data_IF_010738129297
#
_entry.id   IF_010738129297
#
_cell.length_a   1.000
_cell.length_b   1.000
_cell.length_c   1.000
_cell.angle_alpha   90.00
_cell.angle_beta   90.00
_cell.angle_gamma   90.00
#
_symmetry.space_group_name_H-M   'P 1'
#
loop_
_entity.id
_entity.type
_entity.pdbx_description
1 polymer ?
#
# COMPACT_ATOMS: atom_id res chain seq x y z
N UNK A 1 11.84 -17.56 -53.55
CA UNK A 1 12.33 -16.19 -54.18
C UNK A 1 11.29 -14.98 -52.97
N UNK A 2 12.66 -14.52 -52.30
CA UNK A 2 12.16 -13.24 -51.48
C UNK A 2 11.65 -11.78 -52.64
N UNK A 3 10.26 -11.67 -52.42
CA UNK A 3 9.76 -10.72 -53.68
C UNK A 3 10.44 -9.41 -53.21
N UNK A 4 10.88 -8.69 -53.76
CA UNK A 4 11.82 -7.43 -53.18
C UNK A 4 10.68 -6.56 -53.02
N UNK A 5 10.15 -6.33 -52.06
CA UNK A 5 8.97 -5.44 -51.19
C UNK A 5 9.90 -4.01 -51.62
N UNK A 6 10.64 -3.75 -51.39
CA UNK A 6 11.59 -1.89 -51.48
C UNK A 6 10.83 -1.75 -53.46
N UNK A 7 11.15 -2.86 -54.42
CA UNK A 7 11.23 -2.29 -55.57
C UNK A 7 10.29 -1.35 -56.51
N UNK A 8 8.52 -1.34 -55.93
CA UNK A 8 7.80 -0.65 -56.21
C UNK A 8 8.05 0.71 -55.41
N UNK A 9 8.48 0.83 -54.33
CA UNK A 9 8.89 2.16 -53.54
C UNK A 9 10.53 2.62 -54.88
N UNK A 10 11.33 2.08 -54.83
CA UNK A 10 12.32 2.60 -55.67
C UNK A 10 11.92 2.72 -57.11
N UNK A 11 11.31 2.57 -57.49
CA UNK A 11 10.72 2.77 -58.88
C UNK A 11 9.32 4.02 -58.80
N UNK A 12 8.72 3.78 -58.12
CA UNK A 12 8.15 5.26 -57.58
C UNK A 12 9.28 6.84 -57.46
N UNK A 13 10.27 6.47 -56.73
CA UNK A 13 11.22 7.38 -56.33
C UNK A 13 11.74 7.93 -57.43
N UNK A 14 12.36 6.79 -58.49
CA UNK A 14 12.93 7.18 -59.42
C UNK A 14 12.04 7.70 -60.84
N UNK A 15 10.94 7.53 -60.85
CA UNK A 15 9.70 8.03 -61.33
C UNK A 15 10.11 10.17 -61.01
N UNK A 16 9.99 10.32 -59.89
CA UNK A 16 10.13 11.34 -59.46
C UNK A 16 10.58 12.04 -57.91
N UNK A 17 11.73 12.29 -58.07
CA UNK A 17 12.76 11.79 -56.48
C UNK A 17 12.27 13.47 -55.78
N UNK A 18 11.69 14.42 -56.38
CA UNK A 18 11.34 15.59 -55.80
C UNK A 18 9.92 15.44 -55.14
N UNK A 19 9.37 14.00 -55.23
CA UNK A 19 8.06 14.07 -54.46
C UNK A 19 8.16 13.58 -53.16
N UNK A 20 7.37 14.82 -52.22
CA UNK A 20 7.92 14.59 -50.96
C UNK A 20 7.31 12.89 -50.11
N UNK A 21 5.96 12.41 -50.66
CA UNK A 21 5.63 11.03 -50.68
C UNK A 21 6.64 9.86 -51.19
N UNK A 22 7.07 10.24 -52.56
CA UNK A 22 8.42 9.23 -52.44
C UNK A 22 9.15 8.84 -51.43
N UNK A 23 9.80 10.16 -51.31
CA UNK A 23 10.84 9.92 -50.36
C UNK A 23 10.59 9.49 -48.81
N UNK A 24 9.15 9.71 -48.62
CA UNK A 24 8.31 9.30 -47.15
C UNK A 24 8.27 7.71 -47.53
N UNK A 25 7.88 7.19 -48.33
CA UNK A 25 7.31 5.90 -48.06
C UNK A 25 8.72 4.47 -48.22
N UNK A 26 9.39 5.50 -49.45
CA UNK A 26 11.01 4.74 -49.40
C UNK A 26 11.61 4.79 -48.16
N UNK A 27 11.88 5.72 -47.55
CA UNK A 27 12.55 5.63 -46.13
C UNK A 27 11.78 4.88 -45.18
N UNK A 28 10.32 4.70 -45.20
CA UNK A 28 9.70 3.85 -44.38
C UNK A 28 10.07 2.49 -44.51
N UNK A 29 10.02 1.82 -45.75
CA UNK A 29 10.55 0.22 -45.89
C UNK A 29 11.94 -0.14 -45.62
N UNK A 30 13.02 1.09 -46.02
CA UNK A 30 13.80 0.88 -45.51
C UNK A 30 14.18 1.19 -44.05
N UNK A 31 13.20 1.80 -43.29
CA UNK A 31 13.35 1.42 -42.01
C UNK A 31 12.96 0.45 -41.34
N UNK A 32 12.02 -0.44 -41.96
CA UNK A 32 11.28 -1.51 -41.57
C UNK A 32 12.48 -2.86 -41.90
N UNK A 33 13.28 -2.44 -43.08
CA UNK A 33 14.00 -3.67 -43.22
C UNK A 33 15.77 -3.31 -42.42
N UNK A 34 15.88 -2.13 -41.55
CA UNK A 34 16.48 -2.18 -40.33
C UNK A 34 18.13 -1.13 -40.95
N UNK A 35 17.85 -0.97 -42.96
CA UNK A 35 18.60 -0.13 -43.16
C UNK A 35 18.31 1.29 -43.06
N UNK A 36 18.77 1.57 -41.48
CA UNK A 36 18.44 2.72 -40.57
C UNK A 36 19.69 4.03 -41.84
N UNK A 37 20.58 3.60 -41.79
CA UNK A 37 20.95 4.68 -42.84
C UNK A 37 20.62 5.76 -44.01
N UNK A 38 19.89 4.06 -44.99
CA UNK A 38 19.26 4.60 -45.93
C UNK A 38 17.79 5.39 -45.58
N UNK A 39 17.31 4.83 -44.74
CA UNK A 39 15.98 5.62 -44.14
C UNK A 39 16.09 6.72 -43.70
N UNK A 40 17.49 6.97 -43.20
CA UNK A 40 17.45 8.88 -42.07
C UNK A 40 17.52 9.66 -43.63
N UNK A 41 18.39 9.14 -44.78
CA UNK A 41 18.66 10.21 -45.84
C UNK A 41 17.42 10.70 -46.75
N UNK A 42 16.89 9.61 -46.61
CA UNK A 42 15.41 9.54 -47.56
C UNK A 42 14.41 10.75 -46.56
N UNK A 43 14.28 10.38 -44.76
CA UNK A 43 13.57 10.93 -44.17
C UNK A 43 13.94 12.41 -44.18
N UNK A 44 15.14 12.81 -44.12
CA UNK A 44 15.73 14.20 -44.34
C UNK A 44 15.40 14.77 -45.95
N UNK A 45 15.63 13.71 -46.79
CA UNK A 45 15.11 14.25 -47.97
C UNK A 45 14.17 15.00 -48.29
N UNK A 46 12.81 14.36 -47.60
CA UNK A 46 11.37 14.23 -47.63
C UNK A 46 11.18 15.58 -46.60
N UNK A 47 12.01 15.70 -45.75
CA UNK A 47 11.83 16.95 -44.75
C UNK A 47 12.04 18.37 -45.85
N UNK A 48 13.11 18.11 -45.96
CA UNK A 48 13.65 19.40 -47.05
C UNK A 48 12.93 19.87 -48.18
N UNK A 49 12.28 18.89 -48.86
CA UNK A 49 11.19 18.85 -50.01
C UNK A 49 10.53 19.23 -49.34
N UNK A 50 9.36 18.83 -48.31
CA UNK A 50 8.26 18.93 -48.28
C UNK A 50 7.43 20.40 -47.57
N UNK A 51 6.31 20.64 -48.28
CA UNK A 51 5.89 21.84 -47.72
C UNK A 51 4.89 21.72 -46.59
N UNK A 52 4.28 20.06 -46.42
CA UNK A 52 3.46 19.31 -45.35
C UNK A 52 4.28 19.67 -44.21
N UNK A 53 3.84 20.66 -43.41
CA UNK A 53 4.02 20.28 -42.24
C UNK A 53 4.47 19.95 -41.09
N UNK A 54 3.11 18.86 -41.00
CA UNK A 54 3.01 17.67 -40.34
C UNK A 54 3.98 16.40 -40.57
N UNK A 55 4.19 16.59 -42.20
CA UNK A 55 5.12 15.43 -42.94
C UNK A 55 6.71 15.85 -42.12
N UNK A 56 6.99 17.57 -42.70
CA UNK A 56 8.14 17.36 -41.90
C UNK A 56 8.79 17.22 -40.64
N UNK A 57 7.78 17.69 -40.33
CA UNK A 57 8.13 17.25 -38.11
C UNK A 57 8.05 15.43 -38.58
N UNK A 58 7.16 15.07 -39.02
CA UNK A 58 7.20 13.38 -38.34
C UNK A 58 8.62 13.03 -38.99
N UNK A 59 9.20 13.35 -40.19
CA UNK A 59 10.07 13.31 -41.20
C UNK A 59 11.61 13.37 -39.77
N UNK A 60 11.43 14.16 -39.50
CA UNK A 60 12.56 14.70 -37.83
C UNK A 60 12.32 13.95 -37.20
N UNK A 61 11.15 13.69 -36.50
CA UNK A 61 11.15 12.47 -35.76
C UNK A 61 11.47 11.27 -36.09
N UNK A 62 11.57 10.76 -37.23
CA UNK A 62 11.98 9.63 -37.69
C UNK A 62 13.50 9.71 -37.95
N UNK A 63 14.02 10.56 -38.57
CA UNK A 63 15.63 11.12 -38.48
C UNK A 63 16.19 11.05 -37.09
N UNK A 64 15.66 11.29 -36.11
CA UNK A 64 15.60 10.80 -34.32
C UNK A 64 15.74 9.21 -34.02
N UNK A 65 14.56 8.89 -34.62
CA UNK A 65 14.72 7.41 -34.30
C UNK A 65 15.69 6.57 -34.96
N UNK A 66 16.15 7.03 -36.26
CA UNK A 66 17.13 5.85 -37.15
C UNK A 66 18.81 6.67 -36.74
N UNK A 67 19.31 7.98 -36.36
CA UNK A 67 20.16 8.17 -35.53
C UNK A 67 20.26 7.56 -33.92
N UNK A 68 19.26 7.16 -33.05
CA UNK A 68 19.01 6.50 -31.65
C UNK A 68 19.33 5.03 -31.94
N UNK A 69 18.99 4.42 -32.91
CA UNK A 69 19.18 3.04 -33.23
C UNK A 69 20.52 2.35 -33.41
N UNK A 70 21.48 3.73 -34.18
CA UNK A 70 23.07 3.63 -34.53
C UNK A 70 23.47 3.73 -33.15
N UNK A 71 23.24 3.95 -32.17
CA UNK A 71 23.56 5.15 -30.97
C UNK A 71 24.92 5.26 -31.13
N UNK A 72 25.53 5.73 -32.57
CA UNK A 72 26.84 6.48 -32.92
C UNK A 72 27.13 8.16 -31.96
N UNK A 73 26.21 8.26 -32.25
CA UNK A 73 26.16 10.23 -31.66
C UNK A 73 25.19 10.83 -30.88
N UNK A 74 24.73 10.60 -30.11
CA UNK A 74 24.40 10.90 -28.97
C UNK A 74 23.73 12.34 -29.00
N UNK A 75 24.64 13.53 -28.85
CA UNK A 75 24.59 14.22 -29.02
C UNK A 75 23.62 15.18 -30.29
N UNK A 76 23.88 14.31 -31.54
CA UNK A 76 22.87 14.52 -32.77
C UNK A 76 21.15 14.54 -32.64
N UNK A 77 21.04 12.77 -31.54
CA UNK A 77 19.83 12.56 -31.30
C UNK A 77 19.39 13.82 -30.41
N UNK A 78 19.50 14.48 -29.46
CA UNK A 78 19.33 16.00 -28.99
C UNK A 78 19.17 17.04 -30.11
N UNK A 79 19.88 17.65 -30.84
CA UNK A 79 20.00 18.58 -31.64
C UNK A 79 18.69 17.95 -32.41
N UNK A 80 18.20 17.05 -32.98
CA UNK A 80 17.40 16.47 -34.10
C UNK A 80 15.87 17.02 -33.79
N UNK A 81 15.84 16.53 -32.10
CA UNK A 81 14.18 16.74 -31.41
C UNK A 81 14.40 17.72 -30.96
N UNK A 82 15.78 18.89 -30.72
CA UNK A 82 15.44 20.39 -30.75
C UNK A 82 15.03 20.89 -32.50
N UNK A 83 15.50 20.60 -33.16
CA UNK A 83 15.20 21.00 -34.70
C UNK A 83 13.46 20.89 -34.78
N UNK A 84 13.04 19.82 -34.59
CA UNK A 84 11.65 18.87 -34.40
C UNK A 84 10.36 20.31 -33.67
N UNK A 85 11.37 20.92 -32.45
CA UNK A 85 10.20 21.22 -31.72
C UNK A 85 10.18 22.90 -32.44
N UNK A 86 11.46 23.02 -32.47
CA UNK A 86 11.62 24.88 -33.56
C UNK A 86 10.72 24.61 -34.86
N UNK A 87 10.47 23.44 -35.45
CA UNK A 87 9.87 23.94 -36.80
C UNK A 87 8.22 23.51 -36.07
N UNK A 88 8.28 22.79 -35.38
CA UNK A 88 6.59 22.36 -34.68
C UNK A 88 6.15 22.55 -33.30
N UNK A 89 6.18 23.61 -32.76
CA UNK A 89 6.45 23.80 -31.43
C UNK A 89 5.10 23.35 -30.72
N UNK A 90 3.90 23.16 -31.37
CA UNK A 90 3.12 22.36 -30.81
C UNK A 90 2.51 21.23 -30.74
N UNK A 91 3.30 20.42 -31.15
CA UNK A 91 3.35 19.05 -31.13
C UNK A 91 4.17 18.15 -29.81
N UNK A 92 3.71 17.29 -29.30
CA UNK A 92 4.23 16.75 -27.94
C UNK A 92 4.90 15.71 -28.31
N UNK A 93 4.85 15.26 -29.04
CA UNK A 93 6.03 13.98 -29.38
C UNK A 93 7.72 14.47 -29.19
N UNK A 94 8.06 15.20 -29.91
CA UNK A 94 9.53 15.75 -29.78
C UNK A 94 9.84 15.82 -28.35
N UNK A 95 9.15 17.29 -27.27
CA UNK A 95 8.98 17.44 -25.98
C UNK A 95 9.25 15.96 -25.12
N UNK A 96 8.10 15.27 -25.46
CA UNK A 96 8.43 13.48 -24.89
C UNK A 96 9.45 12.67 -25.29
N UNK A 97 10.02 12.72 -26.32
CA UNK A 97 11.20 11.91 -26.67
C UNK A 97 12.35 12.43 -26.11
N UNK A 98 12.51 14.01 -26.12
CA UNK A 98 13.62 14.53 -25.12
C UNK A 98 13.69 14.70 -23.79
N UNK A 99 12.20 14.76 -23.05
CA UNK A 99 12.49 14.06 -21.61
C UNK A 99 12.48 12.89 -21.13
N UNK A 100 12.09 11.99 -22.06
CA UNK A 100 12.94 10.57 -21.94
C UNK A 100 14.78 10.42 -22.13
N UNK A 101 14.88 11.08 -23.33
CA UNK A 101 16.55 11.12 -23.55
C UNK A 101 17.38 11.91 -22.31
N UNK A 102 17.04 13.00 -21.84
CA UNK A 102 17.52 13.65 -20.21
C UNK A 102 16.79 12.09 -19.44
N UNK A 103 15.50 11.96 -19.18
CA UNK A 103 15.44 10.52 -18.02
C UNK A 103 16.51 9.32 -17.80
N UNK A 104 16.81 9.04 -19.06
CA UNK A 104 17.98 8.00 -19.35
C UNK A 104 19.40 8.46 -18.99
N UNK A 105 19.60 9.67 -18.64
CA UNK A 105 20.62 10.22 -18.13
C UNK A 105 20.82 10.48 -16.76
N UNK A 106 19.97 10.41 -16.35
CA UNK A 106 19.36 11.06 -14.97
C UNK A 106 19.41 12.57 -15.01
N UNK A 107 19.29 13.17 -16.07
CA UNK A 107 19.58 14.79 -16.37
C UNK A 107 17.81 14.72 -15.68
N UNK A 108 17.39 15.32 -14.40
CA UNK A 108 16.41 15.42 -13.87
C UNK A 108 15.63 16.61 -14.22
N UNK A 109 16.58 17.68 -14.08
CA UNK A 109 16.01 19.24 -14.56
C UNK A 109 15.37 19.02 -15.62
N UNK A 110 16.48 19.02 -16.79
CA UNK A 110 16.01 18.98 -18.26
C UNK A 110 14.73 17.93 -18.58
N UNK A 111 14.83 16.80 -18.25
CA UNK A 111 13.35 16.35 -17.76
C UNK A 111 12.82 16.97 -17.70
N UNK A 112 12.34 17.23 -16.25
CA UNK A 112 11.30 18.20 -16.05
C UNK A 112 10.74 19.50 -16.60
N UNK A 113 11.55 20.06 -17.08
CA UNK A 113 11.84 21.51 -18.23
C UNK A 113 10.98 20.94 -19.46
N UNK A 114 11.88 20.11 -19.60
CA UNK A 114 10.58 19.64 -21.25
C UNK A 114 9.47 18.48 -21.03
N UNK A 115 9.03 18.15 -19.85
CA UNK A 115 7.49 17.71 -19.84
C UNK A 115 6.99 18.72 -19.61
N UNK A 116 7.38 20.01 -18.29
CA UNK A 116 6.51 21.49 -18.19
C UNK A 116 5.98 22.10 -19.49
N UNK A 117 7.39 22.09 -20.22
CA UNK A 117 7.13 23.55 -21.57
C UNK A 117 6.18 22.46 -22.55
N UNK A 118 6.41 20.92 -22.75
CA UNK A 118 5.41 20.53 -23.78
C UNK A 118 4.06 21.08 -23.13
N UNK A 119 3.70 20.58 -21.75
CA UNK A 119 2.68 20.33 -21.01
C UNK A 119 1.99 21.97 -21.40
N UNK A 120 2.43 22.57 -21.44
CA UNK A 120 2.17 24.40 -21.54
C UNK A 120 2.02 24.90 -23.12
N UNK A 121 2.51 24.45 -24.18
CA UNK A 121 2.85 24.37 -25.21
C UNK A 121 1.90 24.19 -26.22
N UNK A 122 2.04 22.95 -26.20
CA UNK A 122 1.47 21.91 -27.18
C UNK A 122 -0.28 21.81 -27.31
N UNK A 123 -0.86 21.58 -27.86
CA UNK A 123 -2.01 20.95 -28.71
C UNK A 123 -2.40 19.58 -29.10
N UNK A 124 -2.88 19.10 -27.82
CA UNK A 124 -3.15 17.27 -27.43
C UNK A 124 -4.22 17.28 -28.63
N UNK A 125 -4.84 18.21 -29.55
CA UNK A 125 -5.82 17.68 -30.55
C UNK A 125 -5.74 18.11 -31.65
N UNK A 126 -4.60 17.83 -32.43
CA UNK A 126 -3.30 17.37 -33.16
C UNK A 126 -3.71 16.14 -33.85
N UNK A 127 -4.22 15.93 -35.08
CA UNK A 127 -4.58 14.60 -36.07
C UNK A 127 -2.86 13.63 -36.02
N UNK A 128 -3.65 12.47 -35.58
CA UNK A 128 -2.19 11.43 -35.48
C UNK A 128 -1.25 11.79 -36.58
N UNK A 129 0.57 11.22 -36.03
CA UNK A 129 1.02 11.54 -37.63
C UNK A 129 0.88 10.37 -38.49
N UNK A 130 1.41 10.27 -39.75
CA UNK A 130 1.03 8.97 -40.43
C UNK A 130 1.78 7.78 -39.86
N UNK A 131 2.57 7.35 -39.28
CA UNK A 131 2.98 6.41 -38.84
C UNK A 131 3.73 6.64 -37.49
N UNK A 132 3.31 5.39 -36.44
CA UNK A 132 3.35 5.58 -35.05
C UNK A 132 5.03 5.70 -34.48
N UNK A 133 4.83 7.02 -34.02
CA UNK A 133 6.29 7.47 -33.30
C UNK A 133 5.86 6.87 -31.90
N UNK A 134 7.39 6.89 -30.86
CA UNK A 134 7.04 6.40 -29.37
C UNK A 134 6.78 7.25 -28.53
N UNK A 135 5.50 7.31 -28.99
CA UNK A 135 4.70 8.94 -28.54
C UNK A 135 3.64 8.03 -27.72
N UNK A 136 3.18 7.34 -26.25
CA UNK A 136 2.09 6.65 -25.79
C UNK A 136 0.88 7.83 -25.75
N UNK A 137 0.89 9.18 -26.21
CA UNK A 137 -0.33 9.80 -26.25
C UNK A 137 -0.31 10.93 -24.89
N UNK A 138 -1.64 11.64 -24.68
CA UNK A 138 -1.47 13.07 -24.07
C UNK A 138 -0.68 13.03 -22.65
N UNK A 139 -1.11 11.71 -22.07
CA UNK A 139 -0.77 12.02 -20.61
C UNK A 139 0.41 11.50 -20.43
N UNK A 140 1.53 11.54 -21.76
CA UNK A 140 2.92 11.10 -21.68
C UNK A 140 3.53 11.96 -20.88
N UNK A 141 3.48 13.29 -21.37
CA UNK A 141 4.47 14.65 -20.99
C UNK A 141 3.93 14.60 -19.30
N UNK A 142 2.67 14.68 -18.34
CA UNK A 142 2.14 14.74 -17.67
C UNK A 142 2.80 13.68 -16.99
N UNK A 143 3.25 12.41 -17.08
CA UNK A 143 3.47 11.20 -16.69
C UNK A 143 5.24 11.68 -16.35
N UNK A 144 5.95 12.09 -17.16
CA UNK A 144 7.37 12.58 -17.34
C UNK A 144 7.56 13.48 -16.33
N UNK A 145 6.68 14.70 -15.81
CA UNK A 145 6.49 15.42 -15.37
C UNK A 145 6.44 15.00 -13.78
N UNK A 146 5.71 14.33 -13.60
CA UNK A 146 5.46 14.04 -12.35
C UNK A 146 6.08 12.73 -11.78
N UNK A 147 7.07 12.15 -12.42
CA UNK A 147 8.25 11.50 -12.11
C UNK A 147 9.52 12.40 -12.14
N UNK A 148 9.93 13.10 -12.72
CA UNK A 148 10.81 14.15 -12.30
C UNK A 148 10.55 14.86 -11.53
N UNK A 149 9.66 15.31 -11.44
CA UNK A 149 9.15 16.40 -10.38
C UNK A 149 9.93 15.84 -8.74
N UNK A 150 10.10 14.51 -8.68
CA UNK A 150 10.11 13.78 -7.52
C UNK A 150 11.67 14.06 -7.01
N UNK A 151 13.05 14.33 -7.97
CA UNK A 151 14.14 13.99 -7.83
C UNK A 151 14.55 15.47 -7.97
N UNK A 152 13.97 16.49 -8.92
CA UNK A 152 13.93 17.81 -8.27
C UNK A 152 13.87 19.06 -7.30
N UNK A 153 13.00 17.46 -6.48
CA UNK A 153 12.84 17.90 -5.14
C UNK A 153 11.32 18.55 -4.41
N UNK A 154 10.69 18.41 -5.67
CA UNK A 154 9.25 19.22 -5.44
C UNK A 154 8.05 17.80 -5.61
N UNK A 155 8.28 16.89 -4.39
CA UNK A 155 7.79 15.75 -3.53
C UNK A 155 5.99 15.61 -3.82
N UNK A 156 5.84 17.26 -3.24
CA UNK A 156 4.01 17.12 -3.03
C UNK A 156 3.60 17.33 -4.32
N UNK A 157 4.58 18.09 -5.06
CA UNK A 157 3.76 18.38 -6.29
C UNK A 157 3.87 17.13 -7.16
N UNK A 158 4.67 16.11 -7.14
CA UNK A 158 5.09 15.17 -7.95
C UNK A 158 4.22 14.10 -7.09
N UNK A 159 3.60 14.15 -6.05
CA UNK A 159 2.27 13.42 -5.62
C UNK A 159 0.68 14.10 -6.28
N UNK A 160 0.99 15.14 -6.64
CA UNK A 160 0.00 15.48 -6.90
C UNK A 160 -0.26 15.30 -8.73
N UNK A 161 0.95 15.50 -9.77
CA UNK A 161 0.93 14.99 -10.82
C UNK A 161 0.72 13.34 -10.64
N UNK A 162 1.00 12.38 -10.09
CA UNK A 162 1.10 10.72 -10.19
C UNK A 162 -0.50 10.97 -10.13
N UNK A 163 -1.42 11.29 -9.21
CA UNK A 163 -2.73 11.28 -8.91
C UNK A 163 -3.42 12.10 -10.12
N UNK A 164 -2.97 12.88 -11.34
CA UNK A 164 -3.43 13.69 -12.22
C UNK A 164 -3.48 12.60 -13.61
N UNK A 165 -2.18 12.07 -13.48
CA UNK A 165 -1.63 10.94 -14.27
C UNK A 165 -2.49 9.58 -14.31
N UNK A 166 -2.92 9.43 -13.17
CA UNK A 166 -3.59 8.14 -12.79
C UNK A 166 -5.43 8.08 -13.19
N UNK A 167 -5.56 9.64 -12.30
CA UNK A 167 -7.21 9.54 -13.56
C UNK A 167 -7.51 10.10 -14.43
N UNK A 168 -5.94 10.11 -15.67
CA UNK A 168 -6.14 10.59 -17.21
C UNK A 168 -7.01 9.99 -17.88
N UNK A 169 -8.32 10.37 -18.47
CA UNK A 169 -9.11 9.26 -19.39
C UNK A 169 -8.86 8.64 -20.30
N UNK A 170 -7.16 9.18 -20.77
CA UNK A 170 -7.32 8.55 -22.36
C UNK A 170 -5.36 7.52 -21.84
N UNK A 171 -5.30 7.48 -20.40
CA UNK A 171 -4.18 6.50 -19.90
C UNK A 171 -4.37 4.81 -19.99
N UNK A 172 -3.52 4.45 -20.98
CA UNK A 172 -3.35 3.31 -21.32
C UNK A 172 -3.15 2.39 -19.71
N UNK A 173 -3.50 0.98 -19.64
CA UNK A 173 -3.40 0.00 -18.44
C UNK A 173 -2.32 0.06 -18.06
N UNK A 174 -1.19 -0.23 -19.00
CA UNK A 174 0.39 -0.48 -18.86
C UNK A 174 0.85 1.05 -17.60
N UNK A 175 0.54 2.33 -17.84
CA UNK A 175 1.25 3.63 -17.07
C UNK A 175 0.06 3.85 -16.26
N UNK A 176 -1.41 3.43 -16.47
CA UNK A 176 -1.94 3.56 -15.17
C UNK A 176 -1.60 2.66 -14.23
N UNK A 177 -1.38 1.36 -14.31
CA UNK A 177 -0.57 0.78 -13.34
C UNK A 177 0.43 1.19 -13.13
N UNK A 178 1.42 1.60 -13.81
CA UNK A 178 2.73 2.31 -13.13
C UNK A 178 2.30 3.38 -12.08
N UNK A 179 1.47 3.95 -12.08
CA UNK A 179 0.99 5.21 -11.61
C UNK A 179 0.31 4.92 -10.40
N UNK A 180 -0.27 3.66 -10.15
CA UNK A 180 -1.05 2.87 -8.89
C UNK A 180 -0.22 2.46 -8.53
N UNK A 181 1.16 2.10 -8.69
CA UNK A 181 2.34 1.45 -8.01
C UNK A 181 3.52 2.65 -7.30
N UNK A 182 3.04 3.70 -7.74
CA UNK A 182 3.78 5.34 -7.27
C UNK A 182 3.36 5.93 -6.61
N UNK A 183 1.77 5.59 -6.98
CA UNK A 183 0.84 6.30 -5.47
C UNK A 183 0.60 5.75 -4.82
N UNK A 184 1.14 4.30 -4.86
CA UNK A 184 0.86 3.18 -3.56
C UNK A 184 2.10 3.55 -2.49
N UNK A 185 3.23 3.40 -3.00
CA UNK A 185 4.44 4.17 -2.34
C UNK A 185 4.45 5.34 -1.69
N UNK A 186 3.75 6.48 -2.04
CA UNK A 186 2.84 7.52 -1.38
C UNK A 186 2.05 7.61 -0.64
N UNK A 187 1.22 6.70 -0.84
CA UNK A 187 0.08 6.01 0.37
C UNK A 187 -1.16 7.12 -0.11
N UNK A 188 -1.16 7.23 -1.23
CA UNK A 188 -2.38 8.15 -2.35
C UNK A 188 -3.16 7.76 -2.90
N UNK A 189 -3.05 6.62 -3.10
CA UNK A 189 -4.17 5.97 -3.64
C UNK A 189 -5.39 5.38 -2.36
N UNK A 190 -6.21 5.89 -2.50
CA UNK A 190 -7.53 5.60 -1.74
C UNK A 190 -7.48 4.18 -2.39
N UNK A 191 -7.25 2.86 -1.94
CA UNK A 191 -7.97 1.73 -2.77
C UNK A 191 -8.90 2.20 -3.34
N UNK A 192 -9.99 2.64 -4.52
CA UNK A 192 -11.33 1.71 -5.46
C UNK A 192 -11.82 0.74 -4.66
N UNK A 193 -12.01 0.38 -3.29
CA UNK A 193 -12.48 -0.66 -2.67
C UNK A 193 -13.78 -0.14 -1.87
N UNK A 194 -14.61 0.05 -2.24
CA UNK A 194 -16.01 -0.01 -1.76
C UNK A 194 -16.28 -0.40 -0.53
N UNK A 195 -15.41 -1.44 0.21
CA UNK A 195 -14.96 -1.83 1.02
C UNK A 195 -14.85 -0.99 2.32
N UNK A 196 -15.76 -0.35 3.33
CA UNK A 196 -15.82 0.06 4.04
C UNK A 196 -15.33 -0.72 5.97
N UNK A 197 -14.91 -0.09 6.38
CA UNK A 197 -14.35 -0.89 7.56
C UNK A 197 -15.17 0.01 8.69
N UNK A 198 -15.67 -0.90 9.89
CA UNK A 198 -15.82 -0.12 11.24
C UNK A 198 -15.02 -0.18 12.05
N UNK A 199 -14.66 0.57 13.02
CA UNK A 199 -13.34 0.72 14.16
C UNK A 199 -14.60 0.56 15.20
N UNK A 200 -13.79 -0.50 15.99
CA UNK A 200 -14.65 -0.62 17.56
C UNK A 200 -13.26 0.01 18.48
N UNK A 201 -13.40 1.04 19.33
CA UNK A 201 -12.88 1.96 20.43
C UNK A 201 -13.05 1.11 21.68
N UNK A 202 -12.70 0.51 22.42
CA UNK A 202 -12.96 -0.16 23.38
C UNK A 202 -12.16 -0.28 25.01
N UNK A 203 -13.18 -0.08 25.61
CA UNK A 203 -12.60 0.30 27.51
C UNK A 203 -13.36 1.33 27.64
N UNK A 204 -13.01 1.86 29.00
CA UNK A 204 -14.12 3.04 29.57
C UNK A 204 -13.76 3.87 28.64
N UNK A 205 -14.45 4.70 28.65
CA UNK A 205 -15.13 6.46 27.97
C UNK A 205 -14.25 7.02 28.76
N UNK A 206 -13.81 8.03 27.77
CA UNK A 206 -13.38 9.55 27.97
C UNK A 206 -13.54 10.13 26.72
N UNK A 207 -13.27 11.23 26.98
CA UNK A 207 -13.27 12.92 25.73
C UNK A 207 -12.10 12.13 25.05
N UNK A 208 -11.63 11.49 25.22
CA UNK A 208 -10.19 11.26 23.84
C UNK A 208 -10.86 10.32 23.31
N UNK A 209 -11.43 9.21 23.73
CA UNK A 209 -12.47 8.29 22.60
C UNK A 209 -12.95 8.67 21.83
N UNK A 210 -14.06 9.95 21.81
CA UNK A 210 -14.45 10.67 21.25
C UNK A 210 -13.83 11.79 19.84
N UNK A 211 -12.71 11.99 20.34
CA UNK A 211 -12.08 13.10 19.80
C UNK A 211 -11.59 12.08 18.46
N UNK A 212 -10.84 10.39 19.17
CA UNK A 212 -10.27 9.97 18.56
C UNK A 212 -11.43 9.02 17.09
N UNK A 213 -12.61 9.22 17.58
CA UNK A 213 -13.33 8.53 16.83
C UNK A 213 -13.77 9.55 15.53
N UNK A 214 -13.93 11.16 16.07
CA UNK A 214 -13.89 11.96 15.46
C UNK A 214 -12.77 12.42 14.05
N UNK A 215 -11.83 11.86 14.49
CA UNK A 215 -10.60 11.83 13.82
C UNK A 215 -11.00 10.62 12.60
N UNK A 216 -11.44 9.69 13.07
CA UNK A 216 -11.19 8.57 12.06
C UNK A 216 -12.38 8.90 10.95
N UNK A 217 -13.48 9.25 11.66
CA UNK A 217 -14.45 9.41 10.81
C UNK A 217 -14.33 10.45 9.54
N UNK A 218 -12.94 10.85 9.55
CA UNK A 218 -12.20 11.45 8.50
C UNK A 218 -11.76 10.92 7.35
N UNK A 219 -11.28 9.21 7.79
CA UNK A 219 -10.85 8.61 6.59
C UNK A 219 -11.70 8.29 5.97
N UNK A 220 -11.28 8.17 4.51
CA UNK A 220 -12.47 7.81 3.28
C UNK A 220 -13.23 5.89 3.50
N UNK A 221 -12.11 5.40 3.79
CA UNK A 221 -12.35 3.88 4.23
C UNK A 221 -12.93 3.50 5.46
N UNK A 222 -13.80 4.65 6.42
CA UNK A 222 -14.38 4.14 7.64
C UNK A 222 -15.57 4.58 7.75
N UNK A 223 -16.23 3.81 7.87
CA UNK A 223 -18.05 3.92 7.95
C UNK A 223 -18.34 4.51 9.33
N UNK A 224 -18.10 3.27 10.38
CA UNK A 224 -18.67 3.74 11.34
C UNK A 224 -17.64 3.88 12.50
N UNK A 225 -17.84 4.06 13.60
CA UNK A 225 -17.09 3.80 14.68
C UNK A 225 -17.79 3.55 16.22
N UNK A 226 -17.67 2.25 16.58
CA UNK A 226 -18.52 1.82 17.71
C UNK A 226 -17.45 1.89 19.08
N UNK A 227 -18.25 2.85 19.99
CA UNK A 227 -17.57 2.81 21.53
C UNK A 227 -18.16 2.43 22.45
N UNK A 228 -17.18 1.07 22.61
CA UNK A 228 -17.76 -0.03 23.74
C UNK A 228 -17.04 0.10 24.81
N UNK A 229 -17.91 0.78 25.63
CA UNK A 229 -17.90 1.19 26.89
C UNK A 229 -18.94 0.58 28.75
N UNK A 230 -18.60 1.07 29.45
CA UNK A 230 -19.12 0.47 30.56
C UNK A 230 -20.85 1.20 30.10
N UNK A 231 -21.61 0.81 31.28
CA UNK A 231 -23.11 1.32 31.44
C UNK A 231 -23.01 2.44 32.37
N UNK A 232 -21.84 2.28 33.68
CA UNK A 232 -21.81 3.76 34.42
C UNK A 232 -20.77 4.79 33.33
N UNK A 233 -19.99 4.46 32.47
CA UNK A 233 -19.31 5.42 31.89
C UNK A 233 -20.38 6.75 31.64
N UNK A 234 -19.96 8.08 31.54
CA UNK A 234 -20.78 9.49 31.39
C UNK A 234 -20.36 9.49 29.55
N UNK A 235 -21.32 8.80 29.07
CA UNK A 235 -21.06 8.94 27.79
C UNK A 235 -22.19 10.00 27.01
N UNK A 236 -21.87 11.41 26.16
CA UNK A 236 -22.66 12.50 25.72
C UNK A 236 -23.63 12.12 25.36
N UNK A 237 -25.10 12.47 25.69
CA UNK A 237 -25.97 12.86 24.73
C UNK A 237 -26.29 13.63 23.82
N UNK A 238 -26.72 12.79 22.62
CA UNK A 238 -26.93 13.30 21.13
C UNK A 238 -26.99 12.22 20.39
N UNK A 239 -27.25 12.68 19.06
CA UNK A 239 -26.99 12.02 17.76
C UNK A 239 -25.28 12.30 17.16
N UNK A 240 -24.55 11.32 17.15
CA UNK A 240 -22.99 11.32 16.67
C UNK A 240 -23.00 10.57 15.03
N UNK A 241 -23.84 11.17 14.14
CA UNK A 241 -23.58 10.59 12.79
C UNK A 241 -22.03 9.55 12.86
N UNK A 242 -22.59 8.60 12.55
CA UNK A 242 -21.57 7.10 11.83
C UNK A 242 -21.24 6.65 13.77
N UNK A 243 -21.49 7.26 14.89
CA UNK A 243 -20.67 6.89 15.91
C UNK A 243 -21.87 6.17 16.99
N UNK A 244 -21.74 4.83 17.15
CA UNK A 244 -22.18 4.22 17.95
C UNK A 244 -21.87 3.91 20.03
N UNK A 245 -22.52 4.01 20.47
CA UNK A 245 -21.94 3.83 22.01
C UNK A 245 -22.64 2.53 22.21
N UNK A 246 -21.94 1.34 22.55
CA UNK A 246 -22.23 0.04 23.15
C UNK A 246 -21.98 -0.07 24.56
N UNK A 247 -23.03 0.49 25.35
CA UNK A 247 -23.06 0.10 26.60
C UNK A 247 -22.99 -1.36 27.46
N UNK A 248 -22.05 -2.01 27.68
CA UNK A 248 -21.83 -3.20 28.42
C UNK A 248 -21.86 -2.94 30.08
N UNK A 249 -22.59 -4.21 30.36
CA UNK A 249 -22.67 -4.48 31.87
C UNK A 249 -21.31 -5.21 32.30
N UNK A 250 -20.94 -4.82 33.15
CA UNK A 250 -19.59 -5.99 34.16
C UNK A 250 -19.67 -7.04 34.09
N UNK A 251 -18.85 -7.85 34.23
CA UNK A 251 -18.68 -9.70 34.50
C UNK A 251 -18.86 -9.34 35.55
N UNK A 252 -19.01 -10.93 35.77
CA UNK A 252 -18.98 -10.80 37.74
C UNK A 252 -17.92 -11.08 38.37
N UNK A 253 -17.08 -11.48 37.52
CA UNK A 253 -15.05 -11.02 37.64
C UNK A 253 -14.49 -10.11 36.74
N UNK A 254 -13.73 -9.22 36.99
CA UNK A 254 -13.04 -8.85 35.50
C UNK A 254 -11.45 -9.69 35.53
N UNK A 255 -11.68 -11.05 35.74
CA UNK A 255 -9.92 -11.70 35.71
C UNK A 255 -8.97 -11.61 35.95
N UNK A 256 -7.89 -11.68 35.48
CA UNK A 256 -6.87 -12.00 35.89
C UNK A 256 -6.19 -10.85 34.83
N UNK A 257 -5.50 -9.31 35.41
CA UNK A 257 -5.03 -8.50 34.38
C UNK A 257 -6.44 -7.92 33.42
N UNK A 258 -7.66 -7.99 34.06
CA UNK A 258 -9.12 -7.71 33.55
C UNK A 258 -9.28 -7.82 32.04
N UNK A 259 -8.57 -8.81 32.36
CA UNK A 259 -9.10 -9.72 30.84
C UNK A 259 -10.79 -9.69 30.33
N UNK A 260 -11.10 -10.02 31.69
CA UNK A 260 -12.95 -10.18 30.86
C UNK A 260 -13.49 -9.11 31.09
N UNK A 261 -12.99 -7.43 31.45
CA UNK A 261 -13.42 -6.85 30.45
C UNK A 261 -12.99 -6.17 29.35
N UNK A 262 -11.41 -6.83 28.58
CA UNK A 262 -11.72 -6.47 27.83
C UNK A 262 -12.39 -7.63 26.82
N UNK A 263 -12.19 -9.15 27.02
CA UNK A 263 -13.07 -9.61 25.99
C UNK A 263 -14.80 -9.08 25.97
N UNK A 264 -15.52 -8.59 27.23
CA UNK A 264 -16.41 -8.18 27.13
C UNK A 264 -16.54 -7.31 25.99
N UNK A 265 -16.27 -6.37 26.13
CA UNK A 265 -16.56 -5.19 25.31
C UNK A 265 -15.74 -5.06 24.52
N UNK A 266 -14.55 -5.63 23.80
CA UNK A 266 -14.30 -6.23 22.50
C UNK A 266 -15.24 -6.96 21.56
N UNK A 267 -16.10 -7.91 22.51
CA UNK A 267 -17.00 -8.84 21.53
C UNK A 267 -18.23 -8.07 21.50
N UNK A 268 -19.09 -7.46 22.40
CA UNK A 268 -19.68 -6.87 22.25
C UNK A 268 -19.31 -5.67 21.25
N UNK A 269 -18.74 -5.07 20.90
CA UNK A 269 -18.56 -4.02 19.96
C UNK A 269 -18.25 -4.59 18.85
N UNK A 270 -17.34 -5.28 18.46
CA UNK A 270 -17.81 -6.61 17.21
C UNK A 270 -18.98 -6.99 16.95
N UNK A 271 -19.79 -7.34 17.39
CA UNK A 271 -20.88 -7.91 17.40
C UNK A 271 -21.97 -6.81 16.84
N UNK A 272 -21.89 -5.40 17.37
CA UNK A 272 -22.54 -3.80 17.17
C UNK A 272 -22.08 -3.88 16.01
N UNK A 273 -20.84 -4.22 15.23
CA UNK A 273 -20.42 -3.60 13.69
C UNK A 273 -21.04 -4.29 12.69
N UNK A 274 -21.27 -3.66 11.31
CA UNK A 274 -22.11 -3.69 10.19
C UNK A 274 -21.16 -4.22 9.11
N UNK A 275 -19.99 -3.71 9.15
CA UNK A 275 -19.18 -3.94 8.01
C UNK A 275 -18.22 -5.15 8.31
N UNK A 276 -18.41 -6.11 6.62
CA UNK A 276 -17.58 -7.52 6.95
C UNK A 276 -16.42 -7.32 7.65
N UNK A 277 -15.29 -6.23 7.59
CA UNK A 277 -14.09 -5.78 8.22
C UNK A 277 -13.94 -4.98 8.80
N UNK A 278 -13.62 -5.40 10.56
CA UNK A 278 -13.55 -4.83 11.52
C UNK A 278 -11.84 -4.29 11.86
N UNK A 279 -11.98 -3.20 12.85
CA UNK A 279 -10.95 -2.62 13.45
C UNK A 279 -11.16 -2.43 14.61
N UNK A 280 -10.41 -4.12 15.91
CA UNK A 280 -11.10 -3.75 17.09
C UNK A 280 -9.25 -2.78 17.62
N UNK A 281 -9.50 -1.40 18.67
CA UNK A 281 -8.12 -0.81 19.05
C UNK A 281 -8.70 -0.27 20.45
N UNK A 282 -8.17 -0.58 21.30
CA UNK A 282 -8.41 0.22 22.93
C UNK A 282 -8.59 1.80 22.80
N UNK A 283 -9.49 2.26 22.98
CA UNK A 283 -10.30 3.84 23.58
C UNK A 283 -8.86 4.77 24.26
N UNK A 284 -7.75 4.42 25.01
CA UNK A 284 -6.65 4.88 25.33
C UNK A 284 -5.98 5.01 24.44
N UNK A 285 -5.84 4.61 23.10
CA UNK A 285 -4.82 4.79 22.03
C UNK A 285 -5.00 5.81 21.00
N UNK A 286 -4.27 6.01 20.25
CA UNK A 286 -4.64 6.46 18.56
C UNK A 286 -3.29 6.34 17.84
N UNK A 287 -3.67 6.11 16.51
CA UNK A 287 -3.09 6.52 15.76
C UNK A 287 -3.26 7.33 14.93
N UNK A 288 -2.29 8.03 14.04
CA UNK A 288 -2.25 9.50 13.14
C UNK A 288 -3.06 8.83 11.64
N UNK A 289 -3.41 10.06 11.44
CA UNK A 289 -4.31 9.77 9.61
C UNK A 289 -3.53 8.68 9.12
N UNK A 290 -2.06 9.21 8.73
CA UNK A 290 -0.77 8.65 8.07
C UNK A 290 -1.01 7.01 8.63
N UNK A 291 -0.63 6.77 9.97
CA UNK A 291 -0.38 5.20 10.09
C UNK A 291 -1.72 4.59 10.09
N UNK A 292 -2.70 4.93 9.94
CA UNK A 292 -4.01 4.68 10.08
C UNK A 292 -4.38 3.78 8.42
N UNK A 293 -4.06 5.16 7.72
CA UNK A 293 -3.94 4.88 6.01
C UNK A 293 -2.65 3.86 5.40
N UNK A 294 -1.69 3.67 6.33
CA UNK A 294 -0.52 3.02 5.91
C UNK A 294 -1.27 1.57 6.39
N UNK A 295 -1.59 1.09 7.53
CA UNK A 295 -2.26 0.23 7.89
C UNK A 295 -3.28 -0.79 7.77
N UNK A 296 -4.37 0.40 6.81
CA UNK A 296 -5.95 0.17 5.27
C UNK A 296 -4.80 -0.53 4.41
N UNK A 297 -3.79 0.02 4.12
CA UNK A 297 -3.38 -0.30 2.59
C UNK A 297 -2.60 -1.89 2.72
N UNK A 298 -1.88 -1.91 3.59
CA UNK A 298 -1.60 -3.47 4.20
C UNK A 298 -2.18 -4.41 4.77
N UNK A 299 -3.41 -3.75 4.99
CA UNK A 299 -4.55 -4.93 4.98
C UNK A 299 -5.06 -5.09 3.72
N UNK A 300 -5.30 -3.92 3.00
CA UNK A 300 -6.15 -4.56 1.22
C UNK A 300 -5.16 -5.61 0.58
N UNK A 301 -3.69 -5.59 0.65
CA UNK A 301 -2.63 -6.23 0.21
C UNK A 301 -2.10 -7.34 1.05
N UNK A 302 -3.10 -7.69 2.09
CA UNK A 302 -3.21 -9.19 2.35
C UNK A 302 -4.27 -9.55 2.78
N UNK A 303 -5.90 -9.23 2.78
CA UNK A 303 -6.95 -9.84 3.03
C UNK A 303 -7.45 -10.90 1.90
N UNK A 304 -6.76 -11.05 0.72
CA UNK A 304 -7.31 -12.05 -0.10
C UNK A 304 -6.25 -12.89 0.20
N UNK A 305 -4.98 -12.75 0.84
CA UNK A 305 -4.07 -14.49 0.56
C UNK A 305 -4.87 -14.63 1.71
N UNK A 306 -5.72 -16.18 1.57
CA UNK A 306 -6.18 -16.98 1.80
C UNK A 306 -4.72 -18.18 2.58
N UNK A 307 -5.01 -18.47 3.83
CA UNK A 307 -4.22 -19.31 4.90
C UNK A 307 -4.21 -20.56 3.99
N UNK A 308 -3.78 -21.28 3.70
CA UNK A 308 -3.63 -22.55 3.07
C UNK A 308 -3.32 -23.68 4.39
N UNK A 309 -4.18 -23.97 4.98
CA UNK A 309 -3.67 -24.97 6.08
C UNK A 309 -4.15 -26.61 5.51
N UNK A 310 -3.52 -27.35 5.43
CA UNK A 310 -3.63 -28.67 4.48
C UNK A 310 -4.43 -29.58 5.95
N UNK A 311 -5.48 -29.85 5.47
CA UNK A 311 -6.97 -30.62 6.10
C UNK A 311 -7.80 -30.04 7.20
N UNK A 312 -7.63 -28.76 7.54
CA UNK A 312 -9.04 -27.91 8.26
C UNK A 312 -9.52 -26.71 7.73
N UNK A 313 -10.95 -27.27 7.39
CA UNK A 313 -11.73 -26.18 6.65
C UNK A 313 -12.52 -24.97 7.82
N UNK A 314 -11.73 -25.29 9.16
CA UNK A 314 -12.22 -24.20 10.12
C UNK A 314 -11.34 -23.20 10.36
N UNK A 315 -10.00 -23.04 9.49
CA UNK A 315 -9.18 -21.89 10.07
C UNK A 315 -9.79 -20.63 9.61
N UNK A 316 -8.88 -19.17 9.95
CA UNK A 316 -9.60 -17.86 10.17
C UNK A 316 -10.03 -17.59 8.45
N UNK A 317 -11.15 -16.81 8.19
CA UNK A 317 -10.98 -16.65 6.68
C UNK A 317 -9.79 -16.20 6.04
N UNK A 318 -9.34 -14.97 7.23
CA UNK A 318 -8.21 -14.22 6.42
C UNK A 318 -7.31 -14.13 7.70
N UNK A 319 -6.21 -13.57 7.92
CA UNK A 319 -5.16 -13.71 9.15
C UNK A 319 -5.40 -12.49 9.46
N UNK A 320 -5.59 -12.64 10.55
CA UNK A 320 -5.88 -11.52 11.53
C UNK A 320 -4.45 -10.55 11.67
N UNK A 321 -4.84 -9.35 11.35
CA UNK A 321 -3.70 -8.14 11.36
C UNK A 321 -3.40 -7.85 12.80
N UNK A 322 -2.32 -7.38 13.56
CA UNK A 322 -1.97 -7.00 14.80
C UNK A 322 -1.16 -6.10 14.87
N UNK A 323 -1.30 -5.28 15.61
CA UNK A 323 0.02 -4.40 15.98
C UNK A 323 1.70 -5.57 16.15
N UNK A 324 2.05 -6.89 16.38
CA UNK A 324 2.43 -7.14 16.53
C UNK A 324 2.48 -8.38 17.40
N UNK A 325 3.48 -9.64 16.94
CA UNK A 325 3.69 -10.76 17.66
C UNK A 325 4.81 -10.85 18.64
N UNK A 326 4.20 -11.45 20.15
CA UNK A 326 5.84 -11.45 21.00
C UNK A 326 6.06 -12.70 21.47
N UNK A 327 6.95 -12.98 20.51
CA UNK A 327 7.61 -14.35 20.44
C UNK A 327 7.58 -15.07 21.36
N UNK A 328 8.53 -14.37 22.54
CA UNK A 328 8.98 -15.14 24.21
C UNK A 328 8.06 -15.66 24.54
N UNK A 329 6.62 -14.86 24.40
CA UNK A 329 5.02 -15.79 25.45
C UNK A 329 4.42 -16.50 23.96
N UNK A 330 4.01 -17.67 24.62
CA UNK A 330 3.46 -17.99 23.84
C UNK A 330 2.17 -17.80 23.79
N UNK A 331 1.71 -17.90 22.40
CA UNK A 331 -0.06 -17.55 21.83
C UNK A 331 -0.03 -15.83 22.12
N UNK A 332 0.58 -14.77 21.96
CA UNK A 332 0.95 -13.65 22.20
C UNK A 332 0.45 -12.92 21.27
N UNK A 333 -0.20 -12.44 20.62
CA UNK A 333 -1.14 -11.25 19.65
C UNK A 333 -1.02 -10.00 20.36
N UNK A 334 -0.08 -8.50 20.00
CA UNK A 334 -0.13 -7.45 20.82
C UNK A 334 -1.87 -7.26 20.61
N UNK A 335 -2.28 -6.91 21.51
CA UNK A 335 -4.09 -6.60 22.07
C UNK A 335 -4.01 -4.94 21.51
N UNK A 336 -3.01 -4.36 21.66
CA UNK A 336 -3.53 -2.79 20.58
C UNK A 336 -4.45 -2.81 19.46
N UNK A 337 -4.27 -3.50 18.91
CA UNK A 337 -5.05 -3.25 17.59
C UNK A 337 -4.95 -5.11 17.33
N UNK A 338 -6.85 -4.88 16.50
CA UNK A 338 -6.67 -6.43 15.92
C UNK A 338 -7.65 -5.82 14.41
N UNK A 339 -6.94 -6.47 13.55
CA UNK A 339 -8.13 -5.84 12.38
C UNK A 339 -8.31 -7.25 11.33
N UNK A 340 -9.69 -7.38 10.76
CA UNK A 340 -9.82 -8.34 10.65
C UNK A 340 -11.38 -8.90 9.83
N UNK A 341 -11.52 -10.12 9.31
CA UNK A 341 -13.18 -10.75 9.28
C UNK A 341 -14.13 -10.46 10.68
N UNK A 342 -15.06 -9.56 10.69
CA UNK A 342 -16.02 -9.40 11.58
C UNK A 342 -16.12 -10.71 12.22
N UNK A 343 -16.80 -11.77 11.46
CA UNK A 343 -16.55 -13.22 11.83
C UNK A 343 -15.55 -13.74 13.10
N UNK A 344 -14.09 -13.79 11.99
CA UNK A 344 -12.91 -14.13 12.50
C UNK A 344 -12.76 -13.36 14.42
N UNK A 345 -13.23 -12.18 14.40
CA UNK A 345 -13.07 -11.08 15.94
C UNK A 345 -13.77 -11.67 16.58
N UNK A 346 -15.79 -11.99 16.29
CA UNK A 346 -16.30 -12.80 16.89
C UNK A 346 -15.63 -13.67 17.52
N UNK A 347 -15.11 -14.95 16.90
CA UNK A 347 -14.60 -16.15 17.22
C UNK A 347 -13.53 -15.89 18.36
N UNK A 348 -12.84 -14.98 18.28
CA UNK A 348 -11.63 -14.67 18.74
C UNK A 348 -11.63 -13.99 20.18
N UNK A 349 -13.37 -13.48 20.33
CA UNK A 349 -13.70 -12.85 21.71
C UNK A 349 -14.69 -13.28 22.13
N UNK A 350 -15.01 -14.45 21.39
CA UNK A 350 -16.35 -15.61 22.21
C UNK A 350 -15.52 -16.56 23.21
N UNK A 351 -14.48 -16.19 23.71
CA UNK A 351 -13.88 -17.03 24.39
C UNK A 351 -14.38 -16.97 26.15
N UNK A 352 -14.11 -18.08 27.03
CA UNK A 352 -14.75 -18.41 28.33
C UNK A 352 -14.21 -16.89 29.09
N UNK A 353 -15.05 -16.77 30.04
CA UNK A 353 -14.63 -15.80 30.89
C UNK A 353 -14.18 -16.31 31.99
N UNK A 354 -13.02 -15.97 32.94
CA UNK A 354 -12.63 -16.29 33.92
C UNK A 354 -13.51 -16.24 35.10
N UNK A 355 -13.70 -17.21 35.32
CA UNK A 355 -14.74 -16.81 36.97
C UNK A 355 -13.83 -16.56 38.49
N UNK A 356 -12.49 -16.34 38.19
CA UNK A 356 -11.49 -15.90 39.59
C UNK A 356 -10.14 -15.57 38.86
N UNK A 357 -9.86 -14.73 39.19
CA UNK A 357 -8.50 -14.37 38.53
C UNK A 357 -7.27 -15.59 39.12
N UNK A 358 -6.39 -15.36 38.52
CA UNK A 358 -4.82 -16.39 38.58
C UNK A 358 -4.17 -15.62 39.73
N UNK A 359 -5.03 -14.89 40.47
CA UNK A 359 -4.05 -14.62 42.15
C UNK A 359 -4.81 -15.35 42.85
N UNK A 360 -6.39 -15.45 42.95
CA UNK A 360 -7.05 -15.99 43.53
C UNK A 360 -7.25 -17.19 43.75
N UNK A 361 -7.02 -18.12 42.70
CA UNK A 361 -7.13 -19.65 42.51
C UNK A 361 -5.85 -19.95 43.23
N UNK A 362 -4.53 -19.50 43.06
CA UNK A 362 -2.94 -19.81 43.16
C UNK A 362 -2.97 -19.09 44.53
N UNK A 363 -3.72 -17.89 45.46
CA UNK A 363 -3.29 -17.82 46.71
C UNK A 363 -2.29 -17.00 46.50
N UNK A 364 -1.90 -16.44 45.26
CA UNK A 364 0.00 -15.90 45.31
C UNK A 364 -0.57 -14.94 45.99
N UNK A 365 1.41 -14.54 46.51
CA UNK A 365 1.01 -12.90 47.53
C UNK A 365 1.71 -12.22 46.01
N UNK A 366 1.16 -10.82 46.38
CA UNK A 366 1.55 -9.57 45.10
C UNK A 366 2.72 -9.63 45.14
N UNK A 367 3.82 -9.95 45.52
CA UNK A 367 5.56 -10.24 45.65
C UNK A 367 5.64 -11.08 44.97
N UNK A 368 5.32 -12.18 44.81
CA UNK A 368 5.32 -13.17 43.61
C UNK A 368 5.03 -13.27 42.01
N UNK A 369 3.72 -11.96 41.96
CA UNK A 369 2.67 -11.85 40.63
C UNK A 369 3.92 -11.65 39.64
N UNK A 370 4.89 -10.61 40.15
CA UNK A 370 5.63 -10.25 38.97
C UNK A 370 6.72 -11.12 38.45
N UNK A 371 6.90 -12.41 39.15
CA UNK A 371 7.48 -13.57 38.90
C UNK A 371 6.75 -14.45 37.85
N UNK A 372 5.85 -14.49 37.66
CA UNK A 372 4.78 -15.43 36.77
C UNK A 372 3.88 -14.51 35.66
N UNK A 373 4.28 -13.05 36.00
CA UNK A 373 3.46 -12.55 35.09
C UNK A 373 4.15 -12.71 34.00
N UNK A 374 5.09 -12.88 33.38
CA UNK A 374 5.42 -13.19 32.20
C UNK A 374 5.32 -14.06 31.02
N UNK A 375 4.70 -15.11 31.31
CA UNK A 375 3.87 -16.17 30.96
C UNK A 375 2.62 -16.21 30.44
N UNK A 376 1.70 -17.14 31.16
CA UNK A 376 0.31 -17.81 30.86
C UNK A 376 -0.60 -16.30 31.18
N UNK A 377 -0.54 -15.34 32.52
CA UNK A 377 -1.28 -14.35 33.22
C UNK A 377 -1.46 -13.23 32.18
N UNK A 378 -0.77 -13.10 30.69
CA UNK A 378 -1.21 -12.15 30.06
C UNK A 378 -2.37 -12.13 29.17
N UNK A 379 -3.16 -10.97 29.26
CA UNK A 379 -4.36 -11.27 28.59
C UNK A 379 -4.55 -11.58 27.03
N UNK A 380 -2.96 -11.06 26.22
CA UNK A 380 -2.53 -11.65 25.10
C UNK A 380 -2.79 -13.00 25.15
N UNK A 381 -2.20 -13.45 26.00
CA UNK A 381 -1.92 -15.13 25.53
C UNK A 381 -2.98 -15.90 25.81
N UNK A 382 -4.04 -15.41 26.82
CA UNK A 382 -5.12 -15.88 27.32
C UNK A 382 -5.85 -16.17 25.84
N UNK A 383 -6.24 -15.04 25.56
CA UNK A 383 -7.00 -14.89 24.06
C UNK A 383 -6.02 -15.32 22.56
N UNK A 384 -5.19 -15.69 22.49
CA UNK A 384 -4.70 -16.20 20.88
C UNK A 384 -4.41 -17.53 21.74
N UNK A 385 -3.78 -18.21 22.66
CA UNK A 385 -4.34 -19.49 23.31
C UNK A 385 -5.42 -19.98 23.24
N UNK A 386 -6.83 -19.46 23.58
CA UNK A 386 -7.87 -20.15 23.29
C UNK A 386 -8.57 -20.31 21.85
N UNK A 387 -8.17 -18.83 20.97
CA UNK A 387 -8.40 -19.00 19.97
C UNK A 387 -7.99 -19.78 18.64
N UNK A 388 -6.21 -19.97 19.08
CA UNK A 388 -5.84 -20.73 18.32
C UNK A 388 -6.31 -22.25 18.36
N UNK A 389 -6.70 -22.87 20.08
CA UNK A 389 -7.07 -24.13 20.30
C UNK A 389 -8.54 -24.72 19.25
N UNK A 390 -8.74 -23.50 18.57
CA UNK A 390 -10.06 -23.94 17.73
C UNK A 390 -9.39 -25.00 16.42
N UNK A 391 -7.92 -24.61 16.00
CA UNK A 391 -7.41 -24.99 15.20
C UNK A 391 -6.48 -26.09 15.48
N UNK A 392 -6.31 -26.06 16.94
CA UNK A 392 -5.02 -27.21 17.26
C UNK A 392 -5.13 -27.90 18.46
N UNK A 393 -5.66 -28.86 18.75
CA UNK A 393 -6.03 -29.52 20.14
C UNK A 393 -4.50 -29.85 20.95
N UNK A 394 -3.78 -30.00 20.57
CA UNK A 394 -2.54 -29.45 21.27
C UNK A 394 -2.92 -28.79 22.44
N UNK A 395 -3.44 -27.48 21.97
CA UNK A 395 -3.08 -26.18 23.08
C UNK A 395 -3.98 -26.94 24.22
N UNK A 396 -5.41 -27.26 23.74
CA UNK A 396 -6.01 -27.86 25.28
C UNK A 396 -5.85 -28.44 26.80
N UNK A 397 -4.60 -29.05 26.75
CA UNK A 397 -4.07 -29.34 27.62
C UNK A 397 -3.52 -28.27 28.53
N UNK A 398 -3.09 -27.31 28.00
CA UNK A 398 -3.11 -25.97 28.62
C UNK A 398 -3.70 -25.25 28.84
N UNK A 399 -5.01 -24.99 28.25
CA UNK A 399 -6.09 -24.46 28.72
C UNK A 399 -6.51 -25.28 29.85
N UNK A 400 -6.98 -26.08 30.35
CA UNK A 400 -7.58 -26.99 31.24
C UNK A 400 -6.55 -26.53 32.54
N UNK A 401 -4.83 -26.65 32.21
CA UNK A 401 -4.15 -26.14 33.26
C UNK A 401 -3.19 -25.57 32.94
N UNK A 402 -3.32 -23.93 33.21
CA UNK A 402 -3.00 -22.69 32.85
C UNK A 402 -1.84 -22.58 34.13
N UNK A 403 -1.61 -23.44 35.36
CA UNK A 403 -0.17 -23.46 35.78
C UNK A 403 0.79 -23.89 35.53
N UNK A 404 0.65 -24.94 34.53
CA UNK A 404 2.09 -25.65 33.99
C UNK A 404 2.92 -24.58 33.02
N UNK A 405 1.98 -23.07 32.38
CA UNK A 405 3.13 -22.35 31.79
C UNK A 405 3.85 -21.52 33.22
N UNK A 406 3.79 -21.66 34.53
CA UNK A 406 3.90 -21.00 35.41
C UNK A 406 5.84 -20.55 35.61
N UNK A 407 6.54 -21.27 34.75
CA UNK A 407 8.07 -21.42 34.49
C UNK A 407 8.50 -21.36 33.37
N UNK A 408 8.93 -20.57 33.19
CA UNK A 408 10.43 -20.44 31.95
C UNK A 408 11.42 -21.38 30.98
N UNK A 409 11.48 -22.74 31.96
CA UNK A 409 12.65 -23.65 32.12
C UNK A 409 11.65 -24.75 31.85
N UNK A 410 10.42 -24.66 32.11
CA UNK A 410 9.53 -26.04 32.09
C UNK A 410 10.05 -26.47 30.61
N UNK A 411 9.56 -27.98 30.19
CA UNK A 411 9.68 -28.91 29.23
C UNK A 411 8.22 -28.07 28.53
N UNK A 412 6.93 -27.75 29.45
CA UNK A 412 5.70 -27.38 29.33
C UNK A 412 5.60 -25.89 28.01
N UNK A 413 6.10 -24.84 28.78
CA UNK A 413 6.60 -24.06 28.50
C UNK A 413 7.10 -23.72 26.70
N UNK A 414 8.45 -25.00 26.63
CA UNK A 414 9.28 -25.09 25.37
C UNK A 414 8.35 -25.74 24.58
N UNK A 415 7.74 -26.45 24.71
CA UNK A 415 6.98 -27.18 23.38
C UNK A 415 5.75 -26.28 22.98
N UNK A 416 4.78 -25.05 24.26
CA UNK A 416 3.59 -24.16 23.72
C UNK A 416 4.30 -22.97 23.10
N UNK A 417 5.80 -22.68 23.31
CA UNK A 417 6.16 -21.79 22.56
C UNK A 417 7.16 -21.64 20.97
N UNK A 418 7.09 -23.83 20.97
CA UNK A 418 7.46 -23.93 19.85
C UNK A 418 5.99 -24.00 19.01
N UNK A 419 4.95 -25.00 19.21
CA UNK A 419 3.46 -24.92 18.72
C UNK A 419 2.75 -23.07 18.25
N UNK A 420 3.08 -22.67 19.30
CA UNK A 420 2.88 -20.92 19.44
C UNK A 420 4.01 -20.12 17.75
N UNK A 421 4.73 -20.36 18.10
CA UNK A 421 5.75 -19.97 16.88
C UNK A 421 5.27 -20.79 15.56
N UNK A 422 4.94 -22.06 15.86
CA UNK A 422 3.73 -22.29 14.27
C UNK A 422 2.70 -22.27 14.19
N UNK A 423 1.65 -21.91 14.88
CA UNK A 423 0.40 -21.59 14.28
C UNK A 423 0.21 -19.70 14.21
N UNK A 424 1.03 -19.01 15.37
CA UNK A 424 0.67 -17.72 15.18
C UNK A 424 1.06 -16.41 14.15
N UNK A 425 2.23 -17.70 13.39
CA UNK A 425 2.64 -16.83 11.70
C UNK A 425 1.62 -17.37 11.21
N UNK A 426 1.05 -18.32 11.02
CA UNK A 426 -0.29 -18.71 10.15
C UNK A 426 -1.17 -18.12 10.28
N UNK A 427 -2.01 -17.48 11.61
CA UNK A 427 -3.45 -16.89 12.05
C UNK A 427 -3.38 -15.42 12.17
N UNK A 428 -2.44 -15.07 12.74
CA UNK A 428 -1.49 -13.30 12.56
C UNK A 428 -0.84 -12.97 11.96
N UNK A 429 -1.10 -11.89 11.70
CA UNK A 429 0.33 -10.93 10.22
C UNK A 429 0.35 -9.80 11.55
N UNK A 430 1.82 -9.29 12.11
CA UNK A 430 1.91 -7.78 12.13
C UNK A 430 1.84 -7.18 11.20
N UNK A 431 1.88 -5.86 11.73
CA UNK A 431 1.68 -4.40 10.35
C UNK A 431 3.26 -4.48 10.46
N UNK A 432 3.68 -3.95 9.39
CA UNK A 432 5.13 -3.48 9.29
C UNK A 432 5.37 -2.34 10.65
N UNK A 433 6.88 -2.02 11.10
CA UNK A 433 6.72 -1.17 12.54
C UNK A 433 7.05 0.19 11.67
N UNK A 434 7.04 0.28 10.94
CA UNK A 434 8.17 1.81 9.93
C UNK A 434 6.79 2.44 9.52
N UNK A 435 7.15 3.99 10.14
CA UNK A 435 5.95 4.55 10.10
C UNK A 435 4.50 4.31 10.28
N UNK A 436 4.51 3.88 11.59
CA UNK A 436 3.40 3.57 12.37
C UNK A 436 3.31 4.26 13.80
N UNK A 437 3.15 5.49 14.05
CA UNK A 437 3.35 6.42 14.88
C UNK A 437 1.66 5.85 16.01
N UNK A 438 1.99 5.26 17.20
CA UNK A 438 1.34 5.12 18.53
C UNK A 438 1.30 6.59 19.00
N UNK A 439 0.25 7.03 19.41
CA UNK A 439 -0.05 7.68 20.93
C UNK A 439 -0.53 7.15 21.91
N UNK A 440 -0.04 7.36 23.30
CA UNK A 440 -1.16 6.71 24.45
C UNK A 440 -1.33 7.61 25.38
N UNK A 441 -2.84 7.51 25.21
CA UNK A 441 -3.31 8.50 26.56
C UNK A 441 -2.82 8.25 28.12
N UNK A 442 -3.10 6.58 28.47
CA UNK A 442 -3.02 6.43 29.45
C UNK A 442 -1.15 6.83 29.78
N UNK A 443 0.14 6.60 29.04
CA UNK A 443 1.30 6.65 29.15
C UNK A 443 1.70 7.91 28.55
N UNK A 444 1.93 8.96 29.33
CA UNK A 444 2.54 10.08 28.49
C UNK A 444 3.87 9.63 28.05
N UNK A 445 4.18 9.23 26.95
CA UNK A 445 5.51 8.79 26.00
C UNK A 445 6.46 10.02 26.24
N UNK A 446 6.17 11.30 26.48
CA UNK A 446 7.76 12.24 26.16
C UNK A 446 8.21 12.24 28.09
N UNK A 447 7.40 11.27 28.38
CA UNK A 447 8.01 11.67 30.17
C UNK A 447 9.05 10.02 29.82
N UNK A 448 8.32 9.48 29.23
CA UNK A 448 9.09 7.93 29.44
C UNK A 448 9.83 7.57 27.83
N UNK A 449 11.04 8.54 27.72
CA UNK A 449 11.60 7.89 26.57
C UNK A 449 12.27 6.03 26.76
N UNK A 450 11.63 5.64 26.16
CA UNK A 450 12.21 4.15 25.57
C UNK A 450 12.97 3.78 26.66
N UNK A 451 13.10 3.23 27.42
CA UNK A 451 14.16 3.40 28.26
C UNK A 451 14.54 2.11 27.78
N UNK A 452 16.37 1.95 27.64
CA UNK A 452 16.62 0.87 27.19
C UNK A 452 16.60 -0.62 27.53
N UNK A 453 15.85 -1.11 28.94
CA UNK A 453 14.82 -2.14 29.44
C UNK A 453 14.07 -2.78 28.36
N UNK A 454 13.50 -1.90 27.81
CA UNK A 454 12.51 -2.48 26.78
C UNK A 454 13.13 -2.62 25.63
N UNK A 455 14.09 -1.99 25.12
CA UNK A 455 14.37 -2.52 23.32
C UNK A 455 15.65 -3.95 23.79
N UNK A 456 16.00 -4.18 24.94
CA UNK A 456 16.74 -5.78 24.63
C UNK A 456 15.53 -6.48 24.86
N UNK A 457 14.07 -6.41 24.81
CA UNK A 457 13.17 -7.03 24.52
C UNK A 457 12.37 -6.72 22.70
N UNK A 458 12.98 -5.70 22.22
CA UNK A 458 12.61 -5.53 21.02
C UNK A 458 13.68 -5.98 19.87
N UNK A 459 14.43 -6.54 20.95
CA UNK A 459 15.72 -7.14 19.53
C UNK A 459 15.04 -8.63 19.23
N UNK A 460 14.40 -8.91 20.06
CA UNK A 460 13.43 -9.99 19.11
C UNK A 460 11.77 -10.31 18.64
N UNK A 461 12.03 -8.86 18.08
CA UNK A 461 10.91 -8.58 16.78
C UNK A 461 11.56 -9.53 15.69
N UNK A 462 11.01 -10.87 15.36
CA UNK A 462 10.99 -11.24 13.62
C UNK A 462 10.09 -10.82 12.96
N UNK A 463 10.51 -9.25 12.44
CA UNK A 463 9.31 -9.28 11.06
C UNK A 463 9.44 -10.86 10.49
N UNK A 464 7.90 -10.85 9.71
CA UNK A 464 7.38 -11.72 8.91
C UNK A 464 8.67 -11.54 7.91
N UNK A 465 9.48 -11.63 7.36
CA UNK A 465 10.08 -11.55 5.74
C UNK A 465 9.65 -12.25 5.31
N UNK A 466 8.33 -12.62 4.52
CA UNK A 466 7.85 -13.48 3.59
C UNK A 466 6.59 -12.50 3.09
#
# INVERSE_FOLDING_TARGET
>A
MVENKLQPYIDKYISDPTNPDSNYWLAYEYEKIGQNAAALSYYLRCAEISEDKDLVYECLLKSWLMLHRTERRPWYEHQQLLTAITYYPKRPEAYYLLSILHEKKEEWKECFYYASVGLELCDFNLPDLRTEVKYPGDYALLLQKAFSSWYVGQREYSKKLWLETYNHPNISPKFKELAKENLTKFNLLNYDNDEKIDIILQGKYSEYSLETAKQYLKLPFVDNIIISCWVDDNVPTGNFNNVKFVKNKYPSSNGTGNRNLQLVSSLNGVKNSTNTFVVKMRNDQRYDNESMQKMYNFFNENKEKKISYENNSSFPKNRILVAGNFYAFPFHPRDHVFWGNREDLIELFDIPLEQSSIEERVKMKREDYWKYYDCYIRTESYIGSHYCSNFDERIKKWLLKPELYLYDDSLNYKEALELSNELTKKIFKAFPKEGIDLEWDKYNWAKYPYDNQYTQFHERWHEDGY
#
